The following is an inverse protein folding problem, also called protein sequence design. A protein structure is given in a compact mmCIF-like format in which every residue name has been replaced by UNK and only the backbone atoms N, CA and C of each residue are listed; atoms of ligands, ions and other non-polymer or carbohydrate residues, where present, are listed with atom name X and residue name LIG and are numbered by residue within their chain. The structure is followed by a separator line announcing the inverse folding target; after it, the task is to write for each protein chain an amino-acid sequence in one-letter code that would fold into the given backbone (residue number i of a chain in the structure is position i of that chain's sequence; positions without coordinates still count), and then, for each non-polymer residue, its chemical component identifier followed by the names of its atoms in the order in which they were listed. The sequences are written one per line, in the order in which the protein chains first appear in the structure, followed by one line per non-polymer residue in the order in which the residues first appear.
data_IF_416125214017
#
_entry.id   IF_416125214017
#
_cell.length_a   1.000
_cell.length_b   1.000
_cell.length_c   1.000
_cell.angle_alpha   90.00
_cell.angle_beta   90.00
_cell.angle_gamma   90.00
#
_symmetry.space_group_name_H-M   'P 1'
#
loop_
_entity.id
_entity.type
_entity.pdbx_description
1 polymer ?
#
# COMPACT_ATOMS: atom_id res chain seq x y z
N UNK A 1 48.71 -1.99 -1.55
CA UNK A 1 48.14 -1.37 -1.18
C UNK A 1 46.72 -1.33 -1.35
N UNK A 2 45.87 -1.55 -0.21
CA UNK A 2 44.32 -2.19 -0.72
C UNK A 2 43.34 -0.88 -0.60
N UNK A 3 42.32 -0.89 -1.56
CA UNK A 3 41.75 0.23 -1.77
C UNK A 3 40.35 -0.05 -2.07
N UNK A 4 39.52 -1.20 -0.98
CA UNK A 4 38.06 -1.65 -0.85
C UNK A 4 37.62 -0.27 -0.17
N UNK A 5 36.74 0.06 -0.94
CA UNK A 5 35.58 0.65 -0.44
C UNK A 5 34.70 1.55 -0.85
N UNK A 6 33.53 0.94 -1.74
CA UNK A 6 32.67 2.32 -2.10
C UNK A 6 30.88 1.26 -2.43
N UNK A 7 30.70 -0.11 -1.99
CA UNK A 7 29.73 -0.71 -1.86
C UNK A 7 28.97 -0.87 -0.71
N UNK A 8 29.79 0.17 0.40
CA UNK A 8 28.81 -0.23 1.78
C UNK A 8 28.17 1.17 2.28
N UNK A 9 27.78 2.31 2.15
CA UNK A 9 26.64 3.03 2.25
C UNK A 9 25.40 2.82 1.51
N UNK A 10 24.84 1.83 0.58
CA UNK A 10 23.63 1.87 0.12
C UNK A 10 22.81 0.99 1.07
N UNK A 11 23.21 0.10 1.54
CA UNK A 11 23.08 -0.86 2.66
C UNK A 11 22.05 -0.14 3.74
N UNK A 12 22.41 0.75 4.38
CA UNK A 12 22.45 1.66 5.61
C UNK A 12 21.35 2.32 5.49
N UNK A 13 21.07 2.64 4.04
CA UNK A 13 19.75 3.35 3.74
C UNK A 13 18.53 2.19 4.09
N UNK A 14 18.73 0.65 3.25
CA UNK A 14 17.88 0.07 2.75
C UNK A 14 17.26 -0.38 4.54
N UNK A 15 18.35 -0.36 5.19
CA UNK A 15 18.05 -0.57 6.98
C UNK A 15 17.26 0.38 7.45
N UNK A 16 17.88 1.38 7.11
CA UNK A 16 16.85 2.71 7.93
C UNK A 16 15.51 2.44 7.51
N UNK A 17 14.39 2.11 6.57
CA UNK A 17 13.30 2.03 5.76
C UNK A 17 12.55 0.96 7.08
N UNK A 18 13.65 -0.13 7.84
CA UNK A 18 12.84 -1.24 8.47
C UNK A 18 12.52 -0.77 9.96
N UNK A 19 12.55 0.50 10.49
CA UNK A 19 12.29 0.37 12.01
C UNK A 19 11.45 2.22 11.57
N UNK A 20 11.03 2.39 11.29
CA UNK A 20 10.14 4.07 11.73
C UNK A 20 8.95 3.59 11.15
N UNK A 21 8.13 2.76 12.04
CA UNK A 21 6.41 3.26 12.60
C UNK A 21 6.60 3.43 13.30
N UNK A 22 6.36 4.76 13.83
CA UNK A 22 6.36 5.05 14.97
C UNK A 22 4.10 4.36 16.08
N UNK A 23 5.03 4.33 17.37
CA UNK A 23 3.98 4.25 18.37
C UNK A 23 3.29 5.09 19.06
N UNK A 24 2.50 5.47 18.73
CA UNK A 24 1.71 6.87 20.11
C UNK A 24 0.19 7.13 20.01
N UNK A 25 -0.03 6.50 20.97
CA UNK A 25 -1.20 7.23 22.03
C UNK A 25 -2.25 7.84 22.21
N UNK A 26 -2.87 7.07 22.52
CA UNK A 26 -4.67 7.93 22.53
C UNK A 26 -4.77 8.97 23.43
N UNK A 27 -5.64 9.62 22.47
CA UNK A 27 -6.38 10.81 23.14
C UNK A 27 -7.88 10.51 22.98
N UNK A 28 -8.93 11.00 23.98
CA UNK A 28 -10.44 10.47 24.24
C UNK A 28 -11.37 11.63 23.56
N UNK A 29 -12.87 10.82 22.94
CA UNK A 29 -13.85 11.74 23.22
C UNK A 29 -15.12 11.18 23.52
N UNK A 30 -15.78 11.20 24.29
CA UNK A 30 -16.91 10.51 24.77
C UNK A 30 -18.04 10.20 23.58
N UNK A 31 -18.41 8.92 23.34
CA UNK A 31 -19.78 8.56 22.82
C UNK A 31 -20.30 7.16 23.80
N UNK A 32 -21.55 7.01 24.14
CA UNK A 32 -21.87 5.74 25.02
C UNK A 32 -21.82 4.40 24.22
N UNK A 33 -20.42 4.29 24.10
CA UNK A 33 -20.43 2.50 23.64
C UNK A 33 -19.81 1.94 24.63
N UNK A 34 -19.61 0.82 25.06
CA UNK A 34 -19.45 -0.27 25.94
C UNK A 34 -17.88 0.09 25.75
N UNK A 35 -17.13 -0.43 27.43
CA UNK A 35 -15.51 -0.72 27.13
C UNK A 35 -14.95 -1.45 26.01
N UNK A 36 -15.69 -2.15 25.81
CA UNK A 36 -15.01 -3.54 24.86
C UNK A 36 -15.11 -2.72 23.38
N UNK A 37 -16.76 -2.02 23.34
CA UNK A 37 -16.82 -1.72 21.81
C UNK A 37 -15.91 -0.34 21.45
N UNK A 38 -15.50 0.32 22.46
CA UNK A 38 -14.48 1.45 22.43
C UNK A 38 -13.19 1.32 22.30
N UNK A 39 -12.84 0.00 22.77
CA UNK A 39 -11.59 -0.57 22.36
C UNK A 39 -11.29 -1.07 20.83
N UNK A 40 -12.41 -1.85 20.57
CA UNK A 40 -12.34 -2.74 19.11
C UNK A 40 -12.35 -1.86 17.90
N UNK A 41 -13.25 -0.42 18.09
CA UNK A 41 -13.53 0.70 17.31
C UNK A 41 -12.53 1.71 16.93
N UNK A 42 -11.57 1.65 18.59
CA UNK A 42 -10.39 2.14 18.15
C UNK A 42 -8.96 1.56 17.16
N UNK A 43 -9.23 -0.14 17.52
CA UNK A 43 -8.04 -0.58 17.01
C UNK A 43 -8.35 -0.87 15.25
N UNK A 44 -9.63 -1.13 15.43
CA UNK A 44 -10.01 -1.00 13.61
C UNK A 44 -9.90 0.45 12.91
N UNK A 45 -10.25 1.70 13.65
CA UNK A 45 -10.00 2.74 13.09
C UNK A 45 -8.14 3.30 13.21
N UNK A 46 -7.21 2.33 14.12
CA UNK A 46 -5.96 2.06 13.59
C UNK A 46 -5.66 1.70 12.38
N UNK A 47 -6.22 0.32 12.15
CA UNK A 47 -5.97 -0.32 10.99
C UNK A 47 -5.93 -0.20 9.64
N UNK A 48 -7.18 1.24 9.90
CA UNK A 48 -7.87 1.83 8.81
C UNK A 48 -6.70 3.25 8.31
N UNK A 49 -6.04 3.88 9.54
CA UNK A 49 -5.28 4.86 9.09
C UNK A 49 -3.92 4.36 8.55
N UNK A 50 -3.55 2.58 8.98
CA UNK A 50 -2.20 2.40 8.60
C UNK A 50 -2.75 2.11 7.42
N UNK A 51 -3.51 0.93 6.82
CA UNK A 51 -3.89 0.83 5.42
C UNK A 51 -4.10 2.02 4.67
N UNK A 52 -4.79 3.23 5.03
CA UNK A 52 -4.46 4.46 4.26
C UNK A 52 -3.23 4.99 3.51
N UNK A 53 -2.38 5.15 4.55
CA UNK A 53 -0.40 5.50 4.47
C UNK A 53 0.07 5.03 3.28
N UNK A 54 -0.52 3.35 3.16
CA UNK A 54 0.01 2.86 2.10
C UNK A 54 -0.34 3.37 1.04
N UNK A 55 -2.17 3.16 0.58
CA UNK A 55 -2.53 3.45 0.19
C UNK A 55 -1.83 5.01 -1.20
N UNK A 56 -1.96 5.97 0.14
CA UNK A 56 -1.45 7.02 -0.54
C UNK A 56 0.36 6.90 -0.81
N UNK A 57 0.84 6.38 0.09
CA UNK A 57 1.96 5.89 -1.29
C UNK A 57 2.19 5.09 -2.53
N UNK A 58 1.12 4.05 -2.48
CA UNK A 58 1.00 3.94 -3.95
C UNK A 58 0.78 4.77 -5.28
N UNK A 59 -0.70 5.57 -5.15
CA UNK A 59 -0.98 6.78 -5.77
C UNK A 59 0.29 7.64 -6.08
N UNK A 60 1.01 8.10 -5.13
CA UNK A 60 2.39 8.96 -5.46
C UNK A 60 3.24 8.22 -6.26
N UNK A 61 3.70 6.99 -5.87
CA UNK A 61 4.79 6.46 -6.39
C UNK A 61 4.03 6.36 -8.22
N UNK A 62 2.94 5.47 -8.07
CA UNK A 62 2.64 4.64 -9.66
C UNK A 62 2.64 6.00 -10.27
N UNK A 63 1.76 7.62 -10.19
CA UNK A 63 1.55 8.67 -10.98
C UNK A 63 2.99 9.30 -10.87
N UNK A 64 4.24 8.85 -10.17
CA UNK A 64 5.17 9.77 -10.67
C UNK A 64 6.33 8.64 -11.58
N UNK A 65 5.99 7.29 -11.58
CA UNK A 65 7.09 6.43 -12.23
C UNK A 65 5.76 6.55 -13.98
N UNK A 66 4.64 6.78 -13.93
CA UNK A 66 3.84 6.28 -15.25
C UNK A 66 4.67 7.05 -16.34
N UNK A 67 4.86 7.46 -16.35
CA UNK A 67 5.86 8.47 -17.26
C UNK A 67 7.05 8.30 -18.09
N UNK A 68 7.55 7.23 -17.02
CA UNK A 68 9.44 6.68 -16.85
C UNK A 68 9.26 5.29 -16.19
N UNK A 69 8.54 4.48 -16.58
CA UNK A 69 8.64 3.26 -15.85
C UNK A 69 9.75 2.31 -15.43
N UNK A 70 10.28 2.02 -14.26
CA UNK A 70 11.62 1.20 -13.90
C UNK A 70 11.08 0.15 -14.18
N UNK A 71 12.31 -0.73 -14.58
CA UNK A 71 12.73 -2.03 -15.56
C UNK A 71 11.67 -2.47 -16.10
N UNK A 72 11.25 -3.94 -15.52
CA UNK A 72 9.91 -4.37 -16.88
C UNK A 72 8.54 -3.74 -16.30
N UNK A 73 8.14 -2.79 -15.46
CA UNK A 73 7.11 -2.21 -15.28
C UNK A 73 6.67 -1.36 -16.49
N UNK A 74 5.67 -1.43 -17.07
CA UNK A 74 5.08 -0.27 -17.99
C UNK A 74 4.27 0.55 -17.71
N UNK A 75 3.83 1.45 -18.49
CA UNK A 75 2.78 2.60 -18.56
C UNK A 75 1.29 2.27 -18.02
N UNK A 76 1.09 1.52 -18.84
CA UNK A 76 0.23 0.80 -18.67
C UNK A 76 -0.34 0.20 -17.53
N UNK A 77 0.67 -0.99 -16.78
CA UNK A 77 0.60 -1.35 -15.51
C UNK A 77 0.65 -0.35 -14.46
N UNK A 78 1.23 0.80 -14.44
CA UNK A 78 1.32 1.90 -13.58
C UNK A 78 -0.20 2.69 -13.97
N UNK A 79 -1.25 2.59 -15.03
CA UNK A 79 -2.00 3.56 -14.91
C UNK A 79 -3.23 2.64 -14.25
N UNK A 80 -2.95 1.20 -15.02
CA UNK A 80 -3.64 0.33 -13.84
C UNK A 80 -4.04 0.37 -12.45
N UNK A 81 -2.48 0.28 -12.02
CA UNK A 81 -2.40 0.15 -10.25
C UNK A 81 -2.94 1.75 -10.00
N UNK A 82 -2.95 3.32 -10.83
CA UNK A 82 -3.17 4.11 -10.44
C UNK A 82 -4.63 4.20 -10.54
N UNK A 83 -4.96 3.58 -11.54
CA UNK A 83 -7.34 3.72 -11.00
C UNK A 83 -7.54 2.56 -9.98
N UNK A 84 -6.89 1.72 -9.58
CA UNK A 84 -7.47 0.64 -8.70
C UNK A 84 -7.00 1.44 -7.71
N UNK A 85 -5.69 2.27 -7.39
CA UNK A 85 -5.81 3.44 -6.05
C UNK A 85 -6.88 4.10 -5.70
N UNK A 86 -7.44 4.69 -6.87
CA UNK A 86 -8.45 5.85 -6.90
C UNK A 86 -9.74 5.08 -6.83
N UNK A 87 -9.86 4.07 -7.31
CA UNK A 87 -11.02 3.21 -6.83
C UNK A 87 -11.20 2.56 -5.43
N UNK A 88 -9.94 2.23 -4.93
CA UNK A 88 -10.08 2.25 -3.35
C UNK A 88 -10.26 3.22 -2.59
N UNK A 89 -10.35 4.58 -2.84
CA UNK A 89 -9.97 5.88 -2.25
C UNK A 89 -11.81 5.79 -1.92
N UNK A 90 -12.31 5.54 -3.33
CA UNK A 90 -13.72 5.78 -3.44
C UNK A 90 -14.61 4.66 -2.51
N UNK A 91 -14.29 3.36 -2.59
CA UNK A 91 -14.84 2.39 -2.09
C UNK A 91 -14.88 2.37 -0.88
N UNK A 92 -13.12 2.72 0.00
CA UNK A 92 -13.18 2.57 1.51
C UNK A 92 -13.44 4.29 1.93
N UNK A 93 -13.84 5.19 1.41
CA UNK A 93 -14.72 6.29 1.69
C UNK A 93 -15.36 6.86 2.80
N UNK A 94 -16.69 5.45 2.83
CA UNK A 94 -17.36 5.88 3.89
C UNK A 94 -16.85 5.73 5.15
N UNK A 95 -16.58 3.91 5.05
CA UNK A 95 -15.91 3.03 6.16
C UNK A 95 -14.79 4.29 6.78
N UNK A 96 -13.77 5.10 5.89
CA UNK A 96 -12.85 5.53 6.80
C UNK A 96 -13.78 7.30 7.00
N UNK A 97 -14.06 7.95 6.39
CA UNK A 97 -15.06 9.23 7.35
C UNK A 97 -15.45 8.40 8.79
N UNK A 98 -16.63 7.58 8.58
CA UNK A 98 -17.32 7.05 9.79
C UNK A 98 -16.62 6.92 11.20
N UNK A 99 -14.98 6.25 10.50
CA UNK A 99 -13.76 6.21 11.67
C UNK A 99 -13.40 7.44 11.84
N UNK A 100 -13.32 8.66 11.31
CA UNK A 100 -12.51 9.70 11.72
C UNK A 100 -11.29 9.43 11.13
N UNK A 101 -11.09 8.60 10.20
CA UNK A 101 -10.10 8.72 9.59
C UNK A 101 -9.74 9.99 8.34
N UNK A 102 -8.74 10.85 8.51
CA UNK A 102 -8.31 11.63 7.62
C UNK A 102 -7.68 11.10 6.41
N UNK A 103 -8.13 11.25 5.29
CA UNK A 103 -8.14 10.68 3.66
C UNK A 103 -6.73 11.61 3.09
N UNK A 104 -6.64 12.91 3.76
CA UNK A 104 -5.43 13.78 3.21
C UNK A 104 -4.26 13.23 3.15
N UNK A 105 -3.42 13.54 2.20
CA UNK A 105 -2.09 12.99 1.60
C UNK A 105 -1.27 14.23 2.45
N UNK A 106 -0.49 13.85 3.57
CA UNK A 106 0.56 14.43 4.49
C UNK A 106 2.18 15.06 3.87
N UNK A 107 2.80 15.82 4.57
CA UNK A 107 4.20 16.04 3.87
C UNK A 107 4.86 14.52 4.03
N UNK A 108 4.74 13.96 5.11
CA UNK A 108 5.25 12.58 5.46
C UNK A 108 5.21 11.73 4.19
N UNK A 109 3.68 10.89 4.05
CA UNK A 109 3.18 10.30 2.97
C UNK A 109 4.33 10.93 1.65
N UNK A 110 4.70 12.06 1.15
CA UNK A 110 5.41 12.84 0.10
C UNK A 110 6.32 12.18 0.38
N UNK A 111 7.35 11.72 1.28
CA UNK A 111 8.35 12.11 1.87
C UNK A 111 9.18 10.78 1.47
N UNK A 112 7.82 9.82 1.83
CA UNK A 112 8.11 8.11 2.07
C UNK A 112 8.02 7.96 0.30
N UNK A 113 7.11 8.63 -0.15
CA UNK A 113 6.63 8.24 -2.03
C UNK A 113 8.07 8.39 -2.51
N UNK A 114 8.71 9.34 -2.81
CA UNK A 114 9.61 9.96 -2.93
C UNK A 114 11.25 9.29 -2.85
N UNK A 115 11.56 8.39 -1.16
CA UNK A 115 12.03 7.62 -1.38
C UNK A 115 11.73 5.84 -2.26
N UNK A 116 11.18 5.80 -1.97
CA UNK A 116 10.37 4.60 -3.06
C UNK A 116 10.95 4.67 -4.36
N UNK A 117 10.01 5.57 -4.65
CA UNK A 117 10.11 6.29 -6.24
C UNK A 117 12.00 6.54 -6.72
N UNK A 118 13.08 6.80 -5.86
CA UNK A 118 13.83 6.55 -5.94
C UNK A 118 14.73 5.69 -6.27
N UNK A 119 14.40 4.36 -5.28
CA UNK A 119 14.36 3.30 -5.25
C UNK A 119 14.68 2.23 -6.43
N UNK A 120 13.09 2.38 -6.38
CA UNK A 120 12.44 1.85 -7.81
C UNK A 120 13.11 2.07 -9.09
N UNK A 121 13.53 3.57 -9.48
CA UNK A 121 14.34 3.89 -10.55
C UNK A 121 15.87 3.29 -10.44
N UNK A 122 16.62 3.79 -9.16
CA UNK A 122 18.29 3.19 -9.23
C UNK A 122 18.24 1.98 -8.95
N UNK A 123 17.21 0.87 -8.62
CA UNK A 123 17.82 0.00 -8.73
C UNK A 123 16.17 -1.40 -8.52
N UNK A 124 16.02 -0.86 -9.83
CA UNK A 124 14.80 -1.52 -10.41
C UNK A 124 13.65 -3.42 -9.97
N UNK A 125 15.38 -4.15 -10.40
CA UNK A 125 15.11 -5.52 -9.58
C UNK A 125 14.88 -5.69 -7.98
N UNK A 126 15.62 -5.25 -7.84
CA UNK A 126 15.55 -5.02 -5.72
C UNK A 126 14.43 -4.59 -5.30
N UNK A 127 14.52 -2.92 -5.95
CA UNK A 127 13.15 -2.41 -5.83
C UNK A 127 11.40 -3.19 -5.80
N UNK A 128 11.23 -3.55 -7.05
CA UNK A 128 10.00 -4.97 -7.10
C UNK A 128 9.75 -5.90 -6.40
N UNK A 129 11.08 -6.53 -6.00
CA UNK A 129 11.50 -7.32 -5.22
C UNK A 129 10.95 -7.43 -3.95
N UNK A 130 11.53 -6.35 -3.36
CA UNK A 130 11.15 -5.55 -2.11
C UNK A 130 9.75 -4.87 -2.46
N UNK A 131 9.13 -4.49 -3.23
CA UNK A 131 7.71 -4.18 -3.01
C UNK A 131 6.89 -5.68 -2.83
N UNK A 132 7.01 -6.67 -3.76
CA UNK A 132 6.59 -7.99 -3.47
C UNK A 132 6.34 -8.56 -2.55
N UNK A 133 7.53 -8.86 -1.46
CA UNK A 133 7.41 -9.08 -0.08
C UNK A 133 6.83 -8.46 0.38
N UNK A 134 6.85 -6.78 0.57
CA UNK A 134 5.53 -5.53 1.03
C UNK A 134 4.09 -6.11 1.19
N UNK A 135 3.85 -6.14 0.05
CA UNK A 135 2.27 -6.43 -0.55
C UNK A 135 1.54 -7.71 0.37
N UNK A 136 2.98 -8.86 0.03
CA UNK A 136 2.27 -9.78 0.92
C UNK A 136 2.08 -9.51 1.89
N UNK A 137 3.09 -9.32 2.95
CA UNK A 137 2.48 -8.77 4.17
C UNK A 137 1.58 -7.85 4.27
N UNK A 138 1.60 -7.31 3.39
CA UNK A 138 0.19 -6.37 3.41
C UNK A 138 -1.10 -7.09 3.46
N UNK A 139 -1.03 -8.05 2.47
CA UNK A 139 -2.26 -8.62 2.58
C UNK A 139 -2.57 -9.48 3.99
N UNK A 140 -1.51 -10.05 4.27
CA UNK A 140 -2.06 -10.50 6.24
C UNK A 140 -2.40 -9.36 6.68
N UNK A 141 -1.76 -8.50 6.98
CA UNK A 141 -2.65 -7.08 7.97
C UNK A 141 -4.10 -6.63 7.32
N UNK A 142 -4.28 -6.59 5.87
CA UNK A 142 -5.40 -6.16 5.07
C UNK A 142 -6.23 -7.33 6.08
N UNK A 143 -6.02 -8.21 6.03
CA UNK A 143 -6.84 -9.59 6.47
C UNK A 143 -6.76 -9.60 8.09
N UNK A 144 -6.06 -9.11 8.46
CA UNK A 144 -6.66 -8.91 9.98
C UNK A 144 -6.88 -7.31 10.25
N UNK A 145 -7.30 -7.20 9.61
CA UNK A 145 -7.94 -5.24 9.29
C UNK A 145 -9.66 -5.93 9.10
N UNK A 146 -9.42 -6.94 8.45
CA UNK A 146 -11.16 -7.02 7.48
C UNK A 146 -11.70 -8.23 8.63
N UNK A 147 -11.11 -8.76 9.32
CA UNK A 147 -11.08 -9.93 10.45
C UNK A 147 -11.78 -8.78 11.77
N UNK A 148 -11.39 -8.26 12.40
CA UNK A 148 -11.80 -6.68 12.86
C UNK A 148 -12.44 -5.67 12.81
N UNK A 149 -13.05 -6.26 11.88
CA UNK A 149 -14.26 -4.69 10.88
C UNK A 149 -15.49 -5.14 12.05
N UNK A 150 -16.07 -4.02 12.23
CA UNK A 150 -17.42 -3.88 12.30
C UNK A 150 -18.38 -4.67 11.24
N UNK A 151 -19.61 -4.99 11.62
CA UNK A 151 -20.34 -5.95 10.91
C UNK A 151 -21.24 -4.55 9.99
N UNK A 152 -21.20 -4.65 8.55
CA UNK A 152 -21.64 -3.86 7.82
C UNK A 152 -20.93 -2.95 6.42
N UNK A 153 -19.57 -3.34 6.75
CA UNK A 153 -18.36 -3.13 6.50
C UNK A 153 -17.79 -4.20 5.02
N UNK A 154 -19.04 -5.61 5.40
CA UNK A 154 -17.54 -6.79 4.86
C UNK A 154 -17.20 -6.65 3.24
N UNK A 155 -17.88 -5.78 2.43
CA UNK A 155 -17.82 -5.38 1.02
C UNK A 155 -16.39 -4.37 0.79
N UNK A 156 -16.28 -3.48 1.34
CA UNK A 156 -15.29 -3.00 1.40
C UNK A 156 -14.12 -3.26 1.88
N UNK A 157 -13.78 -4.17 3.38
CA UNK A 157 -13.30 -4.78 3.60
C UNK A 157 -12.46 -5.55 2.50
N UNK A 158 -13.39 -6.47 2.19
CA UNK A 158 -13.27 -7.10 0.96
C UNK A 158 -12.36 -6.90 -0.22
N UNK A 159 -12.91 -6.02 -0.83
CA UNK A 159 -12.30 -5.19 -1.88
C UNK A 159 -10.96 -4.79 -1.29
N UNK A 160 -10.81 -3.83 0.27
CA UNK A 160 -9.26 -4.04 0.33
C UNK A 160 -8.32 -4.50 0.36
N UNK A 161 -8.59 -5.80 0.48
CA UNK A 161 -7.63 -7.34 0.51
C UNK A 161 -7.49 -7.60 -1.20
N UNK A 162 -8.71 -8.18 -1.57
CA UNK A 162 -9.20 -8.55 -2.99
C UNK A 162 -7.62 -6.88 -3.65
N UNK A 163 -7.89 -5.94 -3.48
CA UNK A 163 -7.29 -5.13 -4.05
C UNK A 163 -5.30 -5.14 -3.85
N UNK A 164 -4.98 -5.61 -2.67
CA UNK A 164 -3.57 -5.55 -2.25
C UNK A 164 -3.41 -7.37 -2.82
N UNK A 165 -3.95 -8.26 -2.70
CA UNK A 165 -4.25 -9.74 -3.26
C UNK A 165 -3.31 -9.48 -4.95
N UNK A 166 -3.94 -8.40 -5.60
CA UNK A 166 -4.35 -8.25 -7.20
C UNK A 166 -2.34 -7.43 -7.51
N UNK A 167 -2.60 -6.55 -6.45
CA UNK A 167 -0.73 -5.64 -6.82
C UNK A 167 0.15 -6.76 -6.41
N UNK A 168 -0.04 -7.75 -5.34
CA UNK A 168 0.61 -8.80 -5.20
C UNK A 168 1.15 -9.76 -5.95
N UNK A 169 -0.16 -10.16 -6.45
CA UNK A 169 -0.07 -11.23 -7.77
C UNK A 169 0.41 -10.83 -8.93
N UNK A 170 0.29 -9.42 -9.61
CA UNK A 170 0.96 -8.39 -10.24
C UNK A 170 2.56 -8.67 -10.25
N UNK A 171 3.45 -8.50 -8.99
CA UNK A 171 4.13 -8.18 -8.67
C UNK A 171 5.57 -9.27 -8.41
N UNK A 172 4.63 -10.67 -8.42
CA UNK A 172 4.69 -11.80 -8.40
C UNK A 172 5.16 -11.81 -9.36
N UNK A 173 4.13 -11.88 -11.03
CA UNK A 173 4.73 -12.74 -12.33
C UNK A 173 5.31 -11.39 -12.69
N UNK A 174 5.61 -10.08 -12.50
CA UNK A 174 6.26 -9.37 -12.62
C UNK A 174 8.02 -9.42 -12.42
N UNK A 175 7.62 -10.08 -11.02
CA UNK A 175 9.52 -10.42 -10.78
C UNK A 175 9.91 -11.66 -11.39
N UNK A 176 8.89 -12.50 -11.74
CA UNK A 176 9.28 -14.12 -12.70
C UNK A 176 9.22 -13.90 -14.32
N UNK A 177 9.12 -12.69 -14.51
CA UNK A 177 9.19 -12.14 -15.86
C UNK A 177 8.05 -12.47 -16.84
N UNK A 178 6.93 -12.91 -15.94
CA UNK A 178 5.86 -13.35 -16.88
C UNK A 178 5.05 -11.98 -17.10
N UNK A 179 5.70 -11.25 -17.70
CA UNK A 179 4.70 -9.87 -17.79
C UNK A 179 3.54 -9.91 -18.65
N UNK A 180 3.22 -11.00 -18.85
CA UNK A 180 1.23 -10.78 -19.85
C UNK A 180 1.04 -11.57 -18.84
N UNK A 181 1.01 -12.47 -17.83
CA UNK A 181 0.36 -12.70 -16.72
C UNK A 181 0.30 -11.62 -15.79
N UNK A 182 1.17 -11.05 -15.22
CA UNK A 182 1.29 -9.72 -14.44
C UNK A 182 0.41 -9.04 -14.88
N UNK A 183 0.02 -8.70 -16.53
CA UNK A 183 -0.67 -7.62 -16.85
C UNK A 183 -2.09 -8.23 -16.48
N UNK A 184 -2.54 -9.27 -17.08
CA UNK A 184 -3.24 -9.54 -16.31
C UNK A 184 -4.26 -9.70 -15.65
N UNK A 185 -2.99 -9.83 -14.52
CA UNK A 185 -3.77 -9.86 -13.03
C UNK A 185 -4.60 -8.74 -12.97
N UNK A 186 -3.96 -7.45 -13.54
CA UNK A 186 -4.58 -5.95 -13.09
C UNK A 186 -5.75 -5.69 -13.89
N UNK A 187 -5.90 -6.05 -15.03
CA UNK A 187 -6.92 -6.12 -16.13
C UNK A 187 -8.02 -7.05 -16.10
N UNK A 188 -7.99 -8.26 -15.62
CA UNK A 188 -9.03 -8.85 -14.77
C UNK A 188 -9.61 -8.36 -13.28
N UNK A 189 -8.65 -7.84 -12.46
CA UNK A 189 -8.91 -7.26 -11.07
C UNK A 189 -9.91 -5.80 -11.73
N UNK A 190 -9.48 -4.94 -12.59
CA UNK A 190 -10.08 -3.76 -13.03
C UNK A 190 -11.46 -4.05 -13.69
N UNK A 191 -11.56 -5.44 -14.58
CA UNK A 191 -13.18 -5.84 -15.02
C UNK A 191 -13.70 -5.94 -13.71
N UNK A 192 -13.56 -6.96 -13.51
CA UNK A 192 -14.04 -7.41 -12.29
C UNK A 192 -14.74 -6.43 -11.23
N UNK A 193 -13.91 -5.62 -11.02
CA UNK A 193 -14.35 -4.81 -9.97
C UNK A 193 -15.08 -3.26 -10.68
N UNK A 194 -15.05 -3.41 -12.07
CA UNK A 194 -15.78 -2.40 -12.96
C UNK A 194 -14.92 -1.30 -12.80
N UNK A 195 -13.85 -1.20 -12.60
CA UNK A 195 -13.18 0.27 -12.47
C UNK A 195 -12.82 1.12 -13.37
N UNK A 196 -13.39 2.45 -12.96
CA UNK A 196 -13.11 3.18 -14.63
C UNK A 196 -11.98 4.08 -15.16
#
# INVERSE_FOLDING_TARGET
MICYNSQLKWGKFLMIMVLTLPSFVAMSGENMMTRIEKAEYREFAKGLKYELVFRNLGKQVFSELKHNPPGSMTANSLDLLSKMEQHNTIVMNPVRKQHGVDSTIHCKDKFFAKTVTLSLKVMPYLGARYLEGSAERFVHQLKDIQASSPVGYEKEMTYMVEHEKALYGYLVHLNDGDLKRAHSVLEDFVSEHNIQ
#
